data_IF_755904000625
#
_entry.id   IF_755904000625
#
_cell.length_a   1.000
_cell.length_b   1.000
_cell.length_c   1.000
_cell.angle_alpha   90.00
_cell.angle_beta   90.00
_cell.angle_gamma   90.00
#
_symmetry.space_group_name_H-M   'P 1'
#
loop_
_entity.id
_entity.type
_entity.pdbx_description
1 polymer ?
#
# COMPACT_ATOMS: atom_id res chain seq x y z
N UNK A 1 57.01 -28.37 -15.43
CA UNK A 1 55.37 -28.15 -15.31
C UNK A 1 54.44 -28.87 -14.26
N UNK A 2 54.13 -28.24 -13.40
CA UNK A 2 53.77 -28.79 -12.20
C UNK A 2 52.19 -28.32 -12.70
N UNK A 3 51.05 -29.30 -12.75
CA UNK A 3 49.84 -29.13 -13.45
C UNK A 3 49.12 -28.74 -11.80
N UNK A 4 48.64 -27.94 -11.50
CA UNK A 4 47.62 -27.46 -10.41
C UNK A 4 46.45 -27.70 -10.67
N UNK A 5 46.06 -28.60 -10.10
CA UNK A 5 44.38 -28.97 -10.21
C UNK A 5 43.84 -28.00 -9.39
N UNK A 6 42.69 -27.25 -9.06
CA UNK A 6 42.06 -26.75 -8.38
C UNK A 6 40.81 -27.44 -8.22
N UNK A 7 40.53 -27.71 -6.72
CA UNK A 7 39.81 -28.89 -6.29
C UNK A 7 38.31 -27.65 -5.34
N UNK A 8 37.23 -27.22 -6.02
CA UNK A 8 36.05 -26.69 -5.80
C UNK A 8 35.99 -27.25 -4.39
N UNK A 9 36.20 -27.06 -3.33
CA UNK A 9 35.64 -27.08 -2.25
C UNK A 9 34.62 -26.18 -1.74
N UNK A 10 33.23 -26.94 -2.16
CA UNK A 10 31.71 -25.88 -2.31
C UNK A 10 31.58 -25.47 -1.06
N UNK A 11 31.44 -24.71 -0.20
CA UNK A 11 31.14 -23.99 0.76
C UNK A 11 29.88 -23.30 0.07
N UNK A 12 28.53 -24.28 0.39
CA UNK A 12 26.97 -23.03 0.40
C UNK A 12 27.57 -21.91 1.51
N UNK A 13 27.10 -20.92 0.58
CA UNK A 13 27.10 -19.77 1.78
C UNK A 13 26.13 -19.39 2.27
N UNK A 14 26.48 -20.38 3.24
CA UNK A 14 25.37 -19.70 4.65
C UNK A 14 24.76 -18.44 4.46
N UNK A 15 23.66 -18.33 4.20
CA UNK A 15 22.95 -17.20 4.26
C UNK A 15 22.41 -16.78 5.63
N UNK A 16 23.50 -16.10 6.31
CA UNK A 16 23.56 -15.85 7.62
C UNK A 16 22.91 -14.69 7.54
N UNK A 17 21.22 -14.77 8.29
CA UNK A 17 20.58 -13.44 8.23
C UNK A 17 21.75 -12.74 9.42
N UNK A 18 21.67 -11.31 8.72
CA UNK A 18 22.64 -10.39 9.66
C UNK A 18 21.58 -10.11 10.79
N UNK A 19 22.17 -10.28 12.34
CA UNK A 19 21.87 -10.39 13.10
C UNK A 19 21.21 -8.78 13.28
N UNK A 20 20.40 -8.80 14.07
CA UNK A 20 19.33 -7.12 13.95
C UNK A 20 19.96 -6.20 15.16
N UNK A 21 20.96 -6.79 15.63
CA UNK A 21 22.08 -5.57 16.62
C UNK A 21 22.79 -4.77 15.23
N UNK A 22 23.08 -5.68 14.19
CA UNK A 22 24.50 -5.16 13.75
C UNK A 22 23.79 -4.25 12.41
N UNK A 23 22.53 -4.21 12.26
CA UNK A 23 21.43 -3.86 11.06
C UNK A 23 21.52 -2.67 11.87
N UNK A 24 21.08 -2.32 12.77
CA UNK A 24 20.76 -1.36 14.08
C UNK A 24 22.22 -0.13 14.44
N UNK A 25 23.26 -1.12 14.47
CA UNK A 25 24.47 -0.36 14.74
C UNK A 25 24.66 0.29 13.00
N UNK A 26 24.86 -0.39 12.08
CA UNK A 26 25.15 0.22 10.34
C UNK A 26 23.98 1.29 10.80
N UNK A 27 22.80 1.10 11.25
CA UNK A 27 21.73 2.21 10.62
C UNK A 27 22.21 3.55 11.71
N UNK A 28 22.60 3.59 12.51
CA UNK A 28 23.39 4.45 13.76
C UNK A 28 24.75 5.19 13.41
N UNK A 29 25.39 4.42 12.57
CA UNK A 29 26.58 5.65 12.00
C UNK A 29 26.27 5.97 10.38
N UNK A 30 25.20 5.66 9.96
CA UNK A 30 24.99 6.86 8.95
C UNK A 30 25.00 8.02 8.99
N UNK A 31 25.63 9.05 8.33
CA UNK A 31 25.69 10.50 8.67
C UNK A 31 24.22 11.06 8.61
N UNK A 32 23.78 11.98 9.60
CA UNK A 32 22.61 12.93 10.01
C UNK A 32 21.88 13.02 8.35
N UNK A 33 22.95 14.25 7.64
CA UNK A 33 22.78 14.61 6.34
C UNK A 33 22.26 13.24 5.23
N UNK A 34 22.23 12.08 5.54
CA UNK A 34 22.31 11.18 4.79
C UNK A 34 20.87 10.60 5.07
N UNK A 35 20.89 10.47 6.05
CA UNK A 35 19.30 10.09 6.68
C UNK A 35 18.18 11.13 6.14
N UNK A 36 18.68 12.46 6.30
CA UNK A 36 17.81 13.79 6.29
C UNK A 36 17.71 13.78 4.65
N UNK A 37 18.55 13.54 3.93
CA UNK A 37 18.06 12.91 1.97
C UNK A 37 17.36 11.86 2.35
N UNK A 38 17.75 10.97 2.38
CA UNK A 38 16.52 9.77 2.44
C UNK A 38 15.25 9.55 2.77
N UNK A 39 15.21 10.62 3.73
CA UNK A 39 13.83 10.93 4.51
C UNK A 39 13.06 11.80 3.35
N UNK A 40 13.53 12.78 2.96
CA UNK A 40 13.17 13.40 1.91
C UNK A 40 13.13 12.99 0.45
N UNK A 41 13.84 11.80 -0.04
CA UNK A 41 13.45 11.48 -1.33
C UNK A 41 12.17 10.40 -1.08
N UNK A 42 12.26 9.66 0.12
CA UNK A 42 11.07 8.64 0.61
C UNK A 42 9.70 9.81 0.70
N UNK A 43 10.02 11.06 0.89
CA UNK A 43 8.55 11.89 0.57
C UNK A 43 8.71 12.29 -0.61
N UNK A 44 8.98 12.74 -1.39
CA UNK A 44 9.42 12.54 -3.11
C UNK A 44 8.63 11.76 -3.88
N UNK A 45 9.37 10.60 -3.43
CA UNK A 45 8.57 9.07 -3.95
C UNK A 45 7.39 9.02 -3.98
N UNK A 46 7.00 9.10 -2.54
CA UNK A 46 5.73 8.87 -2.26
C UNK A 46 4.10 9.94 -2.81
N UNK A 47 5.19 11.28 -3.35
CA UNK A 47 4.24 12.16 -3.84
C UNK A 47 4.39 11.85 -5.38
N UNK A 48 5.21 11.32 -6.00
CA UNK A 48 5.02 10.84 -6.97
C UNK A 48 4.12 9.20 -7.25
N UNK A 49 3.97 9.25 -5.96
CA UNK A 49 2.83 7.59 -6.07
C UNK A 49 1.71 8.23 -6.58
N UNK A 50 1.21 7.23 -8.03
CA UNK A 50 0.51 7.25 -8.58
C UNK A 50 -0.85 6.70 -8.14
N UNK A 51 -1.94 7.98 -7.99
CA UNK A 51 -3.23 7.01 -7.74
C UNK A 51 -4.28 7.12 -8.83
N UNK A 52 -5.02 5.98 -9.06
CA UNK A 52 -5.57 5.94 -10.61
C UNK A 52 -6.99 5.37 -10.17
N UNK A 53 -7.67 5.67 -11.45
CA UNK A 53 -8.99 4.41 -11.26
C UNK A 53 -8.81 3.90 -12.55
N UNK A 54 -9.50 2.50 -12.63
CA UNK A 54 -10.64 2.01 -13.86
C UNK A 54 -11.63 1.95 -13.54
N UNK A 55 -12.36 3.41 -14.24
CA UNK A 55 -13.84 3.40 -14.40
C UNK A 55 -14.32 3.38 -12.96
N UNK A 56 -15.41 2.41 -12.50
CA UNK A 56 -15.92 2.65 -10.99
C UNK A 56 -15.40 0.63 -10.98
N UNK A 57 -14.45 0.43 -11.35
CA UNK A 57 -14.24 -1.37 -11.15
C UNK A 57 -12.99 -0.85 -10.17
N UNK A 58 -11.69 -0.32 -10.41
CA UNK A 58 -10.80 0.02 -9.50
C UNK A 58 -10.56 1.30 -9.01
N UNK A 59 -10.38 1.42 -8.15
CA UNK A 59 -9.42 2.79 -7.23
C UNK A 59 -8.10 2.34 -6.47
N UNK A 60 -7.25 2.87 -7.16
CA UNK A 60 -5.83 2.48 -6.66
C UNK A 60 -5.23 3.80 -6.30
N UNK A 61 -4.93 3.21 -4.80
CA UNK A 61 -4.30 4.79 -4.07
C UNK A 61 -3.19 5.01 -3.59
N UNK A 62 -2.00 4.00 -4.11
CA UNK A 62 -0.92 3.82 -3.89
C UNK A 62 -0.12 4.19 -2.53
N UNK A 63 0.74 5.34 -2.62
CA UNK A 63 1.40 5.76 -1.35
C UNK A 63 1.21 7.11 -0.74
N UNK A 64 -0.50 7.03 -1.17
CA UNK A 64 -1.00 8.81 -0.40
C UNK A 64 -1.01 8.68 1.15
N UNK A 65 -0.16 10.01 1.29
CA UNK A 65 -0.05 10.12 2.81
C UNK A 65 -1.30 10.65 3.23
N UNK A 66 -1.13 10.87 4.78
CA UNK A 66 -2.30 11.44 5.82
C UNK A 66 -2.41 12.86 5.42
N UNK A 67 -1.29 13.21 5.40
CA UNK A 67 -0.76 14.98 6.12
C UNK A 67 0.46 15.19 5.83
N UNK A 68 0.85 16.00 4.81
CA UNK A 68 1.56 17.32 4.79
C UNK A 68 1.76 18.14 3.68
N UNK A 69 1.63 19.32 3.38
CA UNK A 69 1.63 20.70 2.72
C UNK A 69 2.25 20.40 1.36
N UNK A 70 3.03 19.37 1.61
CA UNK A 70 4.13 18.73 0.46
C UNK A 70 4.47 17.52 -0.20
N UNK A 71 2.50 17.30 -0.72
CA UNK A 71 2.49 15.91 -1.21
C UNK A 71 0.90 15.36 -1.18
N UNK A 72 0.89 15.31 -2.62
CA UNK A 72 -0.96 14.69 -2.60
C UNK A 72 -1.46 13.67 -1.77
N UNK A 73 -2.48 14.23 -1.07
CA UNK A 73 -2.83 13.67 0.32
C UNK A 73 -3.91 12.84 -0.16
N UNK A 74 -4.55 11.63 0.56
CA UNK A 74 -5.93 11.33 0.05
C UNK A 74 -7.37 12.19 0.20
N UNK A 75 -7.26 13.25 0.90
CA UNK A 75 -8.44 14.25 0.51
C UNK A 75 -8.57 15.03 -0.66
N UNK A 76 -7.59 15.63 -1.02
CA UNK A 76 -7.31 15.95 -2.64
C UNK A 76 -8.07 15.22 -3.40
N UNK A 77 -7.33 13.87 -3.74
CA UNK A 77 -7.66 12.60 -4.33
C UNK A 77 -9.68 12.93 -4.46
N UNK A 78 -9.92 12.46 -3.42
CA UNK A 78 -11.02 12.14 -2.85
C UNK A 78 -12.27 12.89 -2.86
N UNK A 79 -11.65 14.29 -2.72
CA UNK A 79 -12.25 15.65 -3.06
C UNK A 79 -12.76 15.13 -4.56
N UNK A 80 -11.28 15.62 -5.55
CA UNK A 80 -11.25 15.62 -6.72
C UNK A 80 -12.48 14.58 -7.60
N UNK A 81 -12.29 13.14 -7.22
CA UNK A 81 -13.21 12.09 -7.09
C UNK A 81 -14.58 12.59 -7.16
N UNK A 82 -15.25 12.92 -6.09
CA UNK A 82 -16.41 13.80 -5.34
C UNK A 82 -16.98 14.62 -6.45
N UNK A 83 -15.65 15.58 -6.67
CA UNK A 83 -16.58 16.50 -7.50
C UNK A 83 -16.30 16.49 -8.92
N UNK A 84 -16.21 14.85 -9.60
CA UNK A 84 -16.24 14.53 -10.62
C UNK A 84 -17.92 13.60 -10.34
N UNK A 85 -18.82 13.23 -9.54
CA UNK A 85 -19.42 12.44 -8.89
C UNK A 85 -19.05 10.49 -8.96
N UNK A 86 -17.57 10.58 -8.89
CA UNK A 86 -17.38 9.36 -8.98
C UNK A 86 -16.79 9.04 -7.81
N UNK A 87 -17.61 8.16 -7.12
CA UNK A 87 -17.12 7.79 -5.15
C UNK A 87 -17.81 6.70 -5.45
N UNK A 88 -18.32 5.93 -6.43
CA UNK A 88 -18.41 4.51 -6.10
C UNK A 88 -17.44 3.49 -6.75
N UNK A 89 -17.15 2.47 -6.08
CA UNK A 89 -16.06 1.75 -6.78
C UNK A 89 -15.73 0.15 -6.49
N UNK A 90 -15.74 -0.75 -7.29
CA UNK A 90 -15.70 -2.43 -7.09
C UNK A 90 -14.78 -2.51 -6.02
N UNK A 91 -13.47 -2.01 -6.26
CA UNK A 91 -11.91 -2.20 -5.69
C UNK A 91 -11.55 -1.27 -5.80
N UNK A 92 -11.33 -1.40 -4.00
CA UNK A 92 -10.13 0.12 -3.49
C UNK A 92 -8.85 -0.78 -2.86
N UNK A 93 -7.93 -0.51 -3.64
CA UNK A 93 -6.04 -0.62 -3.08
C UNK A 93 -5.84 0.39 -2.21
N UNK A 94 -6.06 0.37 -0.83
CA UNK A 94 -5.70 1.20 -0.04
C UNK A 94 -4.41 1.94 -0.11
N UNK A 95 -4.76 3.40 0.12
CA UNK A 95 -3.49 4.43 0.48
C UNK A 95 -2.46 3.41 1.57
N UNK A 96 -1.08 3.66 1.26
CA UNK A 96 0.18 3.06 2.18
C UNK A 96 -0.80 1.75 2.77
N UNK A 97 -0.53 0.64 2.22
CA UNK A 97 -1.09 -0.61 2.90
C UNK A 97 -1.57 -0.51 3.85
N UNK A 98 -2.57 0.33 3.42
CA UNK A 98 -4.04 0.37 4.62
C UNK A 98 -3.94 1.38 5.94
N UNK A 99 -2.87 1.63 6.12
CA UNK A 99 -2.21 2.54 7.33
C UNK A 99 -2.52 3.63 7.49
N UNK A 100 -3.42 3.84 6.09
CA UNK A 100 -3.32 5.30 6.04
C UNK A 100 -4.78 5.35 6.31
N UNK A 101 -5.39 6.72 6.44
CA UNK A 101 -6.58 7.31 6.37
C UNK A 101 -6.71 8.59 6.37
N UNK A 102 -7.73 9.11 5.56
CA UNK A 102 -7.90 10.86 6.00
C UNK A 102 -10.27 10.49 6.01
N UNK A 103 -10.89 11.75 6.86
CA UNK A 103 -12.05 11.29 6.87
C UNK A 103 -12.92 11.53 5.55
N UNK A 104 -12.07 12.23 4.55
CA UNK A 104 -12.94 12.42 3.04
C UNK A 104 -13.13 11.05 2.48
N UNK A 105 -12.42 10.03 2.56
CA UNK A 105 -12.34 8.70 2.45
C UNK A 105 -14.05 8.44 2.88
N UNK A 106 -14.94 8.71 3.29
CA UNK A 106 -16.03 8.36 4.29
C UNK A 106 -16.94 8.99 3.01
N UNK A 107 -16.45 9.81 1.73
CA UNK A 107 -17.38 9.76 0.93
C UNK A 107 -17.07 8.56 -0.62
N UNK A 108 -16.87 7.98 -0.14
CA UNK A 108 -16.40 6.90 -0.91
C UNK A 108 -17.34 5.57 -0.56
N UNK A 109 -17.64 4.57 -1.59
CA UNK A 109 -18.55 3.54 -1.83
C UNK A 109 -17.97 2.16 -1.81
N UNK A 110 -17.29 1.18 -1.50
CA UNK A 110 -16.43 0.41 -1.81
C UNK A 110 -16.94 -1.17 -1.92
N UNK A 111 -16.99 -1.68 -2.83
CA UNK A 111 -17.40 -2.94 -3.01
C UNK A 111 -16.79 -4.20 -1.78
N UNK A 112 -15.22 -3.90 -2.44
CA UNK A 112 -13.80 -4.79 -1.37
C UNK A 112 -12.71 -3.78 -1.46
N UNK A 113 -11.88 -3.15 -0.10
CA UNK A 113 -10.92 -2.82 -0.19
C UNK A 113 -10.42 -3.74 0.06
N UNK A 114 -9.00 -3.81 -0.35
CA UNK A 114 -8.33 -4.28 -0.10
C UNK A 114 -6.42 -3.61 0.04
N UNK A 115 -5.95 -4.63 1.67
CA UNK A 115 -4.40 -3.66 1.94
C UNK A 115 -3.68 -4.90 1.74
N UNK A 116 -2.50 -3.95 0.52
CA UNK A 116 -1.40 -5.26 0.46
C UNK A 116 -0.37 -4.69 1.79
N UNK A 117 -0.80 -5.65 2.61
CA UNK A 117 0.40 -5.01 3.79
C UNK A 117 1.54 -6.64 4.67
N UNK A 118 1.96 -6.34 5.20
CA UNK A 118 2.67 -7.80 5.81
C UNK A 118 2.10 -7.86 6.94
N UNK A 119 2.74 -8.33 8.19
CA UNK A 119 2.01 -8.76 9.45
C UNK A 119 2.71 -7.55 10.46
N UNK A 120 3.78 -7.08 9.70
CA UNK A 120 4.26 -5.75 10.88
C UNK A 120 3.32 -4.35 10.46
N UNK A 121 2.65 -4.56 9.91
CA UNK A 121 1.38 -3.54 9.55
C UNK A 121 0.40 -4.03 10.15
N UNK A 122 -0.09 -5.17 10.12
CA UNK A 122 -1.89 -5.33 10.27
C UNK A 122 -2.13 -4.68 11.70
N UNK A 123 -1.15 -4.34 12.54
CA UNK A 123 -1.54 -3.67 13.78
C UNK A 123 -1.73 -2.05 13.17
N UNK A 124 -1.31 -1.45 12.36
CA UNK A 124 -1.35 -0.19 12.18
C UNK A 124 -3.23 0.00 10.87
N UNK A 125 -3.52 -1.25 10.39
CA UNK A 125 -4.25 -1.30 9.30
C UNK A 125 -5.81 -0.36 10.06
N UNK A 126 -5.91 0.46 9.47
CA UNK A 126 -7.01 1.30 9.42
C UNK A 126 -8.53 0.51 9.92
N UNK A 127 -8.78 0.53 10.57
CA UNK A 127 -10.18 -0.50 10.97
C UNK A 127 -11.15 0.52 10.26
N UNK A 128 -11.15 2.18 9.37
CA UNK A 128 -12.00 2.29 9.35
C UNK A 128 -12.46 2.13 7.79
N UNK A 129 -11.47 0.83 7.12
CA UNK A 129 -11.97 1.00 5.82
C UNK A 129 -12.81 -0.24 6.22
N UNK A 130 -13.21 -0.74 7.06
CA UNK A 130 -14.47 -1.60 6.98
C UNK A 130 -15.79 -0.76 7.27
N UNK A 131 -15.60 0.37 6.96
CA UNK A 131 -17.20 1.19 7.62
C UNK A 131 -17.41 1.98 5.81
N UNK A 132 -16.35 2.23 4.98
CA UNK A 132 -16.97 2.22 3.32
C UNK A 132 -16.58 0.93 2.26
N UNK A 133 -16.04 -0.15 3.35
CA UNK A 133 -15.87 -1.03 2.32
C UNK A 133 -17.56 -2.62 2.31
N UNK A 134 -17.58 -3.32 1.94
CA UNK A 134 -18.18 -4.47 2.09
C UNK A 134 -17.69 -5.62 2.72
N UNK A 135 -16.62 -5.49 1.71
CA UNK A 135 -15.40 -6.70 2.72
C UNK A 135 -13.99 -5.91 2.74
N UNK A 136 -13.22 -6.07 3.39
CA UNK A 136 -12.20 -6.16 3.48
C UNK A 136 -10.96 -6.87 3.79
N UNK A 137 -9.97 -7.01 2.68
CA UNK A 137 -8.69 -8.02 2.72
C UNK A 137 -7.61 -7.51 3.10
N UNK A 138 -6.68 -8.56 3.79
CA UNK A 138 -5.43 -8.09 4.20
C UNK A 138 -4.08 -9.07 3.79
N UNK A 139 -3.25 -9.12 2.79
CA UNK A 139 -2.53 -9.69 2.34
C UNK A 139 -1.76 -10.26 3.82
N UNK A 140 -1.76 -10.02 4.86
CA UNK A 140 -0.84 -10.24 6.06
C UNK A 140 -1.68 -11.01 6.53
N UNK A 141 -3.42 -11.50 6.58
CA UNK A 141 -4.13 -12.69 6.91
C UNK A 141 -4.74 -14.12 5.56
N UNK A 142 -4.35 -13.02 4.60
CA UNK A 142 -4.53 -13.86 2.95
C UNK A 142 -3.67 -14.46 2.64
N UNK A 143 -2.67 -13.82 2.58
CA UNK A 143 -1.01 -14.27 2.18
C UNK A 143 -1.41 -13.54 0.52
N UNK A 144 -1.22 -14.56 -0.43
CA UNK A 144 -1.69 -14.15 -2.24
C UNK A 144 -3.07 -13.84 -2.42
N UNK A 145 -3.38 -12.28 -2.30
CA UNK A 145 -5.29 -12.20 -3.50
C UNK A 145 -5.14 -12.02 -4.77
N UNK A 146 -5.26 -12.91 -5.14
CA UNK A 146 -6.16 -12.61 -6.32
C UNK A 146 -7.32 -12.14 -7.14
N UNK A 147 -7.15 -11.13 -7.73
CA UNK A 147 -8.54 -10.31 -7.95
C UNK A 147 -8.71 -10.67 -9.63
N UNK A 148 -10.07 -11.87 -9.52
CA UNK A 148 -10.28 -12.40 -10.45
C UNK A 148 -11.67 -11.58 -10.88
N UNK A 149 -11.31 -10.72 -12.22
CA UNK A 149 -11.99 -9.42 -12.81
C UNK A 149 -13.71 -9.79 -13.51
N UNK A 150 -14.46 -10.75 -12.34
CA UNK A 150 -15.68 -10.97 -12.07
C UNK A 150 -16.21 -9.83 -11.15
N UNK A 151 -16.20 -8.83 -11.24
CA UNK A 151 -17.11 -8.11 -10.46
C UNK A 151 -18.75 -8.02 -10.73
N UNK A 152 -19.30 -8.47 -10.48
CA UNK A 152 -20.31 -8.69 -11.43
C UNK A 152 -21.52 -7.58 -11.68
N UNK A 153 -21.50 -6.41 -12.12
CA UNK A 153 -21.84 -5.54 -12.46
C UNK A 153 -22.93 -5.10 -11.32
N UNK A 154 -22.31 -4.03 -9.86
CA UNK A 154 -22.94 -3.54 -9.28
C UNK A 154 -23.73 -2.41 -9.81
N UNK A 155 -23.32 -1.98 -11.39
CA UNK A 155 -24.28 -1.37 -12.69
C UNK A 155 -25.81 -1.80 -12.30
N UNK A 156 -26.95 -1.35 -11.57
CA UNK A 156 -27.46 -0.95 -11.52
C UNK A 156 -28.66 -0.09 -10.61
N UNK A 157 -27.83 1.11 -10.01
CA UNK A 157 -28.63 2.19 -9.52
C UNK A 157 -27.44 3.32 -8.77
N UNK A 158 -28.09 4.12 -8.93
CA UNK A 158 -27.41 5.46 -8.28
C UNK A 158 -27.89 5.51 -6.79
N UNK A 159 -28.64 4.62 -6.35
CA UNK A 159 -28.87 4.99 -4.73
C UNK A 159 -29.21 3.60 -4.16
N UNK A 160 -29.45 2.29 -4.78
CA UNK A 160 -29.46 0.82 -4.52
C UNK A 160 -28.89 -0.27 -4.54
N UNK A 161 -27.89 -0.35 -3.60
CA UNK A 161 -27.77 -1.38 -2.77
C UNK A 161 -26.75 -1.34 -1.56
N UNK A 162 -26.99 -0.13 -0.48
CA UNK A 162 -26.44 -0.13 0.35
C UNK A 162 -27.54 0.06 1.63
N UNK A 163 -28.71 -0.94 1.69
CA UNK A 163 -29.57 -1.14 2.60
C UNK A 163 -29.06 -2.81 3.10
N UNK A 164 -28.39 -2.31 4.47
CA UNK A 164 -28.78 -3.26 5.79
C UNK A 164 -28.24 -2.04 7.07
#
# INVERSE_FOLDING_TARGET
MKKIRFEHSGKETDETELEPSFIKDVQKSIPKATRDADKKMREVTNRLSLAFYKDDELLFMGDLGNRNASSLDIQEVVNKLAQGNRTCFDVLITPHHGTHWDESMRKLKIGVAVSSNGLNNLKSLKSQYKEISKIHLSTAEFSDICLVGAFPCWRRCICCRWRL
#
